data_IF_283133210702
#
_entry.id   IF_283133210702
#
_cell.length_a   1.000
_cell.length_b   1.000
_cell.length_c   1.000
_cell.angle_alpha   90.00
_cell.angle_beta   90.00
_cell.angle_gamma   90.00
#
_symmetry.space_group_name_H-M   'P 1'
#
loop_
_entity.id
_entity.type
_entity.pdbx_description
1 polymer ?
#
# COMPACT_ATOMS: atom_id res chain seq x y z
N UNK A 1 -7.65 1.08 -7.33
CA UNK A 1 -8.53 0.43 -8.09
C UNK A 1 -9.63 0.10 -6.64
N UNK A 2 -10.67 1.56 -7.37
CA UNK A 2 -11.81 1.30 -6.59
C UNK A 2 -12.93 0.54 -7.19
N UNK A 3 -14.02 0.26 -6.57
CA UNK A 3 -14.76 -1.15 -7.01
C UNK A 3 -16.24 -1.30 -6.43
N UNK A 4 -16.88 0.21 -6.71
CA UNK A 4 -17.80 0.51 -5.63
C UNK A 4 -19.21 -0.61 -5.69
N UNK A 5 -19.82 -0.96 -5.25
CA UNK A 5 -21.26 -1.57 -5.28
C UNK A 5 -22.25 -0.52 -5.55
N UNK A 6 -22.55 -0.90 -7.09
CA UNK A 6 -23.78 -0.33 -7.68
C UNK A 6 -25.18 -0.44 -7.30
N UNK A 7 -25.28 -1.28 -7.07
CA UNK A 7 -26.75 -2.16 -7.17
C UNK A 7 -26.90 -2.50 -5.55
N UNK A 8 -28.44 -2.04 -5.21
CA UNK A 8 -28.78 -2.40 -3.61
C UNK A 8 -29.31 -3.99 -3.41
N UNK A 9 -28.47 -4.10 -2.25
CA UNK A 9 -28.75 -5.70 -1.64
C UNK A 9 -27.75 -6.36 -2.01
N UNK A 10 -26.58 -6.09 -2.64
CA UNK A 10 -25.57 -6.58 -2.97
C UNK A 10 -24.51 -6.45 -2.17
N UNK A 11 -23.68 -7.71 -1.49
CA UNK A 11 -22.62 -7.91 -0.90
C UNK A 11 -21.47 -8.37 -0.97
N UNK A 12 -21.48 -8.95 -2.73
CA UNK A 12 -20.57 -9.68 -3.35
C UNK A 12 -20.22 -8.90 -4.50
N UNK A 13 -19.00 -8.32 -5.38
CA UNK A 13 -19.10 -7.94 -6.63
C UNK A 13 -18.29 -8.90 -7.61
N UNK A 14 -18.50 -8.58 -8.82
CA UNK A 14 -17.63 -9.94 -10.06
C UNK A 14 -16.87 -8.46 -10.53
N UNK A 15 -15.18 -8.36 -10.63
CA UNK A 15 -14.97 -7.42 -11.68
C UNK A 15 -13.77 -7.90 -12.08
N UNK A 16 -13.43 -7.63 -13.29
CA UNK A 16 -12.31 -7.63 -14.34
C UNK A 16 -10.96 -6.66 -13.47
N UNK A 17 -10.45 -7.79 -13.65
CA UNK A 17 -9.28 -6.81 -12.81
C UNK A 17 -8.17 -6.50 -14.42
N UNK A 18 -7.20 -5.71 -14.34
CA UNK A 18 -5.89 -5.37 -15.32
C UNK A 18 -5.40 -6.49 -14.89
N UNK A 19 -4.14 -6.55 -16.17
CA UNK A 19 -3.17 -7.83 -16.16
C UNK A 19 -1.70 -7.01 -15.57
N UNK A 20 -2.00 -7.47 -14.06
CA UNK A 20 -1.08 -6.87 -12.92
C UNK A 20 -2.16 -8.02 -11.81
N UNK A 21 -0.77 -7.98 -10.73
CA UNK A 21 -1.42 -8.49 -9.86
C UNK A 21 -1.92 -7.96 -8.68
N UNK A 22 -3.16 -7.98 -7.80
CA UNK A 22 -4.01 -6.49 -7.22
C UNK A 22 -4.03 -7.42 -5.68
N UNK A 23 -3.94 -6.11 -5.02
CA UNK A 23 -3.95 -6.90 -3.57
C UNK A 23 -4.93 -6.03 -2.49
N UNK A 24 -5.75 -6.27 -1.96
CA UNK A 24 -7.22 -6.19 -1.28
C UNK A 24 -6.49 -5.32 -0.02
N UNK A 25 -6.80 -4.24 -0.13
CA UNK A 25 -6.57 -2.98 0.84
C UNK A 25 -6.55 -3.56 2.06
N UNK A 26 -6.87 -3.70 2.89
CA UNK A 26 -7.64 -4.15 4.23
C UNK A 26 -7.25 -5.84 4.55
N UNK A 27 -7.22 -6.76 3.75
CA UNK A 27 -6.74 -8.08 4.04
C UNK A 27 -5.62 -8.44 3.37
N UNK A 28 -5.12 -7.41 2.22
CA UNK A 28 -3.70 -8.05 1.81
C UNK A 28 -3.52 -9.29 0.94
N UNK A 29 -4.93 -9.57 1.11
CA UNK A 29 -4.88 -10.95 0.07
C UNK A 29 -5.04 -10.70 -1.38
N UNK A 30 -4.17 -11.26 -2.21
CA UNK A 30 -3.46 -11.15 -3.23
C UNK A 30 -4.82 -11.72 -4.16
N UNK A 31 -4.84 -11.55 -5.65
CA UNK A 31 -5.68 -11.50 -6.86
C UNK A 31 -4.34 -11.97 -8.02
N UNK A 32 -4.67 -12.84 -8.41
CA UNK A 32 -3.47 -12.86 -9.71
C UNK A 32 -4.60 -12.66 -10.85
N UNK A 33 -3.65 -11.97 -12.57
CA UNK A 33 -5.15 -12.22 -13.05
C UNK A 33 -4.95 -13.33 -13.91
N UNK A 34 -6.09 -13.24 -14.42
CA UNK A 34 -6.76 -14.12 -15.15
C UNK A 34 -7.44 -14.55 -16.17
N UNK A 35 -7.65 -13.05 -16.61
CA UNK A 35 -8.41 -12.78 -17.81
C UNK A 35 -10.05 -13.12 -17.55
N UNK A 36 -10.62 -13.70 -16.01
CA UNK A 36 -11.43 -14.01 -15.61
C UNK A 36 -12.19 -12.84 -14.49
N UNK A 37 -13.46 -12.59 -14.09
CA UNK A 37 -14.02 -12.13 -13.23
C UNK A 37 -13.70 -12.68 -11.85
N UNK A 38 -12.99 -11.34 -11.09
CA UNK A 38 -12.94 -12.14 -9.28
C UNK A 38 -14.27 -11.94 -8.98
N UNK A 39 -14.39 -12.67 -7.49
CA UNK A 39 -15.59 -12.24 -6.45
C UNK A 39 -14.79 -11.52 -5.88
N UNK A 40 -15.26 -10.25 -5.32
CA UNK A 40 -14.29 -9.80 -3.69
C UNK A 40 -15.31 -9.72 -2.93
N UNK A 41 -15.41 -9.75 -2.15
CA UNK A 41 -16.34 -9.25 -0.76
C UNK A 41 -16.97 -7.91 -0.68
N UNK A 42 -17.70 -7.11 -0.61
CA UNK A 42 -18.01 -5.85 -0.41
C UNK A 42 -19.35 -5.49 1.00
N UNK A 43 -19.15 -5.88 2.14
CA UNK A 43 -19.70 -5.59 3.49
C UNK A 43 -20.38 -4.70 3.55
N UNK A 44 -21.75 -4.32 3.73
CA UNK A 44 -22.05 -3.23 3.66
C UNK A 44 -21.13 -1.64 4.60
N UNK A 45 -20.45 -1.94 5.22
CA UNK A 45 -19.56 -0.84 5.84
C UNK A 45 -18.17 -0.47 4.88
N UNK A 46 -18.08 -1.58 4.05
CA UNK A 46 -16.63 -1.62 3.36
C UNK A 46 -16.93 -1.43 1.80
N UNK A 47 -16.04 -0.70 1.26
CA UNK A 47 -15.92 -0.66 -0.28
C UNK A 47 -14.74 -1.07 -0.83
N UNK A 48 -14.95 -1.80 -1.66
CA UNK A 48 -14.06 -2.72 -2.06
C UNK A 48 -12.60 -1.84 -3.20
N UNK A 49 -11.79 -1.80 -2.24
CA UNK A 49 -9.82 -1.57 -2.93
C UNK A 49 -9.44 -2.45 -3.19
N UNK A 50 -8.44 -2.30 -4.36
CA UNK A 50 -7.33 -2.92 -4.64
C UNK A 50 -6.33 -1.97 -5.03
N UNK A 51 -5.29 -2.62 -4.32
CA UNK A 51 -3.69 -1.76 -4.39
C UNK A 51 -2.93 -2.71 -6.02
N UNK A 52 -2.70 -2.28 -6.63
CA UNK A 52 -2.00 -2.73 -8.27
C UNK A 52 -0.53 -3.05 -8.01
N UNK A 53 -0.01 -4.22 -7.88
CA UNK A 53 1.13 -4.24 -8.22
C UNK A 53 1.85 -3.79 -8.83
N UNK A 54 3.26 -3.30 -8.70
CA UNK A 54 4.61 -2.74 -9.53
C UNK A 54 4.42 -1.04 -8.75
N UNK A 55 3.32 -0.90 -8.02
CA UNK A 55 3.09 0.69 -7.62
C UNK A 55 3.79 0.46 -6.53
N UNK A 56 4.33 1.97 -6.11
CA UNK A 56 4.88 2.33 -4.55
C UNK A 56 3.73 3.44 -4.20
N UNK A 57 2.76 3.17 -2.54
CA UNK A 57 2.23 4.48 -2.54
C UNK A 57 1.79 4.77 -0.91
N UNK A 58 2.61 6.31 -1.13
CA UNK A 58 2.92 6.86 0.00
C UNK A 58 1.20 7.30 0.84
N UNK A 59 1.52 6.92 2.44
CA UNK A 59 0.64 6.70 3.00
C UNK A 59 0.80 7.87 4.05
N UNK A 60 -0.35 8.71 5.14
CA UNK A 60 -0.23 8.99 6.46
C UNK A 60 -1.10 9.22 7.16
N UNK A 61 -1.09 8.66 8.52
CA UNK A 61 -2.21 8.70 9.36
C UNK A 61 -2.93 9.83 9.15
N UNK A 62 -4.41 9.28 9.36
CA UNK A 62 -5.66 10.17 9.19
C UNK A 62 -5.47 11.48 9.73
N UNK A 63 -5.79 12.81 9.76
CA UNK A 63 -6.73 13.48 11.07
C UNK A 63 -8.03 14.19 10.40
N UNK A 64 -8.69 15.08 11.61
CA UNK A 64 -9.72 15.38 11.63
C UNK A 64 -9.84 16.78 10.01
N UNK A 65 -8.60 17.47 9.94
CA UNK A 65 -8.50 17.89 8.05
C UNK A 65 -7.22 17.92 7.97
N UNK A 66 -7.12 18.41 7.08
CA UNK A 66 -5.29 18.53 6.12
C UNK A 66 -4.91 19.58 6.84
N UNK A 67 -5.17 20.54 7.82
CA UNK A 67 -4.43 21.18 8.50
C UNK A 67 -3.39 20.46 9.32
N UNK A 68 -4.40 19.29 10.30
CA UNK A 68 -3.92 18.69 11.29
C UNK A 68 -3.01 17.45 10.59
N UNK A 69 -3.12 16.85 9.44
CA UNK A 69 -2.53 15.82 8.97
C UNK A 69 -1.29 16.14 7.86
N UNK A 70 -1.06 17.68 7.51
CA UNK A 70 -0.30 18.10 6.57
C UNK A 70 1.22 18.38 7.37
N UNK A 71 2.19 17.38 7.20
CA UNK A 71 3.63 17.73 7.03
C UNK A 71 4.32 17.06 6.04
N UNK A 72 4.99 18.08 4.87
CA UNK A 72 5.22 17.11 3.70
C UNK A 72 6.71 17.82 3.27
N UNK A 73 7.04 16.91 2.85
CA UNK A 73 8.07 16.95 2.02
C UNK A 73 8.06 16.05 0.69
N UNK A 74 8.55 16.74 -0.42
CA UNK A 74 8.32 16.01 -2.04
C UNK A 74 9.66 14.84 -1.57
N UNK A 75 9.34 13.45 -1.73
CA UNK A 75 10.00 12.10 -1.77
C UNK A 75 10.06 11.37 -3.05
N UNK A 76 11.31 11.22 -4.09
CA UNK A 76 11.40 10.27 -4.87
C UNK A 76 11.80 8.62 -4.37
N UNK A 77 10.66 7.92 -4.83
CA UNK A 77 10.64 6.35 -4.40
C UNK A 77 11.27 5.30 -5.73
N UNK A 78 11.98 4.85 -5.25
CA UNK A 78 12.59 4.44 -6.44
C UNK A 78 13.39 2.34 -6.18
N UNK A 79 12.38 1.26 -6.86
CA UNK A 79 12.67 0.44 -6.78
C UNK A 79 13.52 -0.11 -7.36
N UNK A 80 14.11 -1.01 -6.97
CA UNK A 80 15.00 -1.92 -7.84
C UNK A 80 14.98 -3.57 -8.14
N UNK A 81 14.68 -4.09 -8.54
CA UNK A 81 14.36 -5.32 -9.03
C UNK A 81 15.43 -6.49 -8.55
N UNK A 82 16.71 -5.72 -9.09
CA UNK A 82 17.86 -6.44 -9.40
C UNK A 82 18.41 -6.72 -8.11
N UNK A 83 18.48 -5.42 -7.49
CA UNK A 83 19.36 -5.15 -6.28
C UNK A 83 18.45 -5.65 -4.78
N UNK A 84 16.74 -5.88 -5.29
CA UNK A 84 16.07 -5.67 -4.30
C UNK A 84 15.81 -4.76 -3.36
N UNK A 85 16.28 -3.82 -4.20
CA UNK A 85 16.24 -2.41 -2.99
C UNK A 85 15.43 -1.13 -2.86
N UNK A 86 14.63 -0.70 -1.91
CA UNK A 86 14.24 0.58 -2.09
C UNK A 86 14.92 1.72 -1.90
N UNK A 87 14.76 2.65 -2.63
CA UNK A 87 15.42 3.89 -1.78
C UNK A 87 14.45 5.01 -2.10
N UNK A 88 14.56 5.44 -1.22
CA UNK A 88 13.63 6.95 -0.73
C UNK A 88 14.56 8.26 -0.59
N UNK A 89 14.50 9.23 -1.70
CA UNK A 89 15.26 10.22 -1.56
C UNK A 89 14.61 11.11 -1.72
N UNK A 90 14.71 12.08 -0.76
CA UNK A 90 13.75 13.89 -0.28
C UNK A 90 14.50 14.63 -1.59
N UNK A 91 13.59 15.17 -2.45
CA UNK A 91 13.64 15.96 -3.14
C UNK A 91 13.54 17.68 -3.07
N UNK A 92 12.89 18.08 -2.30
CA UNK A 92 12.83 19.50 -2.04
C UNK A 92 11.78 19.21 -0.46
N UNK A 93 12.61 19.99 0.57
CA UNK A 93 11.97 20.01 1.38
C UNK A 93 11.63 21.67 2.16
N UNK A 94 10.84 22.36 2.13
CA UNK A 94 10.18 23.65 2.35
C UNK A 94 9.55 23.38 4.17
N UNK A 95 9.68 22.32 4.61
CA UNK A 95 8.90 21.94 6.14
C UNK A 95 10.65 22.30 6.90
N UNK A 96 10.08 23.32 8.10
CA UNK A 96 11.03 23.50 8.74
C UNK A 96 10.96 22.57 10.08
N UNK A 97 9.96 21.81 9.95
CA UNK A 97 9.80 20.53 11.04
C UNK A 97 10.26 19.11 10.12
N UNK A 98 10.78 19.09 9.40
CA UNK A 98 11.13 18.15 8.63
C UNK A 98 11.87 17.12 9.71
N UNK A 99 12.64 17.51 10.64
CA UNK A 99 13.11 16.54 11.49
C UNK A 99 11.66 15.69 12.83
N UNK A 100 10.62 16.03 12.29
CA UNK A 100 9.64 15.17 12.84
C UNK A 100 8.63 14.64 12.17
N UNK A 101 9.06 14.45 10.57
CA UNK A 101 8.63 13.16 10.04
C UNK A 101 9.78 11.89 10.06
N UNK A 102 8.33 11.11 10.56
CA UNK A 102 8.89 9.61 10.83
C UNK A 102 8.29 8.63 9.69
N UNK A 103 9.21 8.41 9.17
CA UNK A 103 9.24 6.87 8.05
C UNK A 103 8.47 5.70 9.16
N UNK A 104 7.04 5.72 9.67
CA UNK A 104 6.59 5.15 10.74
C UNK A 104 6.44 3.32 10.14
N UNK A 105 5.96 3.03 9.21
CA UNK A 105 5.96 1.85 8.94
C UNK A 105 6.05 1.87 7.21
N UNK A 106 6.97 0.73 6.56
CA UNK A 106 6.77 0.02 4.83
C UNK A 106 6.51 -0.87 5.27
N UNK A 107 5.16 -1.50 4.00
CA UNK A 107 4.24 -2.53 4.08
C UNK A 107 4.49 -3.02 2.46
N UNK A 108 5.23 -4.09 2.36
CA UNK A 108 5.43 -4.92 1.13
C UNK A 108 4.48 -5.89 0.87
N UNK A 109 3.71 -5.88 -0.22
CA UNK A 109 2.74 -7.13 -0.45
C UNK A 109 3.67 -7.85 -1.78
N UNK A 110 2.80 -9.12 -1.62
CA UNK A 110 3.37 -10.22 -2.75
C UNK A 110 4.54 -10.80 -2.47
N UNK A 111 5.17 -10.62 -0.97
CA UNK A 111 6.46 -11.76 -0.59
C UNK A 111 6.00 -12.88 -0.29
N UNK A 112 6.70 -13.69 -0.74
CA UNK A 112 6.54 -15.40 -0.55
C UNK A 112 7.31 -15.95 0.88
N UNK A 113 8.05 -15.07 1.07
CA UNK A 113 8.26 -15.70 2.58
C UNK A 113 8.81 -13.98 3.13
N UNK A 114 8.81 -14.09 4.75
CA UNK A 114 9.20 -12.73 5.41
C UNK A 114 11.17 -12.81 5.12
N UNK A 115 11.22 -11.95 4.24
CA UNK A 115 12.86 -11.56 4.43
C UNK A 115 13.56 -11.19 5.54
N UNK A 116 14.86 -12.12 5.88
CA UNK A 116 15.37 -12.02 7.27
C UNK A 116 16.64 -12.06 6.81
N UNK A 117 17.85 -11.06 6.87
CA UNK A 117 17.51 -9.64 7.34
C UNK A 117 16.82 -8.67 6.66
N UNK A 118 16.11 -7.61 7.24
CA UNK A 118 16.47 -6.50 6.40
C UNK A 118 17.34 -5.41 6.50
N UNK A 119 18.06 -4.69 5.94
CA UNK A 119 18.80 -3.53 6.16
C UNK A 119 18.00 -2.45 5.89
N UNK A 120 18.03 -1.57 6.62
CA UNK A 120 17.56 -0.15 6.21
C UNK A 120 18.98 0.93 6.76
N UNK A 121 19.18 1.33 6.01
CA UNK A 121 20.32 2.68 6.26
C UNK A 121 21.45 1.70 6.52
N UNK A 122 22.28 0.30 6.70
CA UNK A 122 22.96 0.01 7.06
C UNK A 122 23.05 -0.60 8.40
N UNK A 123 21.58 -0.53 8.77
CA UNK A 123 21.39 -0.99 10.17
C UNK A 123 20.19 -2.37 9.92
N UNK A 124 20.43 -3.14 11.05
CA UNK A 124 19.59 -4.55 10.63
C UNK A 124 17.92 -4.35 11.88
N UNK A 125 16.63 -5.04 10.93
CA UNK A 125 15.73 -4.98 11.30
C UNK A 125 14.71 -6.37 11.40
N UNK A 126 14.26 -6.55 12.10
CA UNK A 126 13.40 -7.86 11.91
C UNK A 126 11.77 -7.03 11.65
N UNK A 127 11.28 -8.15 10.23
CA UNK A 127 10.05 -7.39 9.92
C UNK A 127 9.29 -8.38 10.46
N UNK A 128 8.06 -7.65 10.44
CA UNK A 128 6.47 -8.53 11.30
C UNK A 128 5.73 -8.40 10.09
N UNK A 129 4.92 -9.84 10.34
CA UNK A 129 3.52 -9.54 9.51
C UNK A 129 2.72 -8.64 9.52
N UNK A 130 2.09 -8.12 8.32
CA UNK A 130 0.95 -7.08 8.50
C UNK A 130 -0.27 -7.82 9.40
N UNK A 131 -0.71 -7.01 10.10
CA UNK A 131 -2.37 -7.45 10.83
C UNK A 131 -3.40 -7.26 10.01
N UNK A 132 -3.95 -8.25 9.53
CA UNK A 132 -5.53 -7.90 9.26
C UNK A 132 -6.19 -6.78 9.85
N UNK A 133 -6.55 -5.58 9.16
CA UNK A 133 -7.31 -4.56 9.60
C UNK A 133 -8.83 -4.57 9.45
#
# INVERSE_FOLDING_TARGET
MIAPVTDEGVRQIQICIPSSNWYNYYTSLQYFYSKQLINISAPLDTIPILLGGGSIIPTQKYANNTKYSRLYFYSKFQWSSSKKQLTINVIENNYSHMSNLILDTITIYGLKYIPIPINLNNKQFNPKIRPFT
#
